data_IF_343037632791
#
_entry.id   IF_343037632791
#
_cell.length_a   1.000
_cell.length_b   1.000
_cell.length_c   1.000
_cell.angle_alpha   90.00
_cell.angle_beta   90.00
_cell.angle_gamma   90.00
#
_symmetry.space_group_name_H-M   'P 1'
#
loop_
_entity.id
_entity.type
_entity.pdbx_description
1 polymer ?
#
# COMPACT_ATOMS: atom_id res chain seq x y z
N UNK A 1 -68.00 1.13 -51.81
CA UNK A 1 -68.26 2.05 -51.06
C UNK A 1 -68.26 1.47 -49.66
N UNK A 2 -67.25 1.65 -49.05
CA UNK A 2 -67.09 0.77 -47.63
C UNK A 2 -66.93 2.18 -46.38
N UNK A 3 -68.30 2.09 -45.42
CA UNK A 3 -68.63 2.71 -44.25
C UNK A 3 -67.44 2.94 -43.34
N UNK A 4 -66.98 3.87 -42.60
CA UNK A 4 -65.75 3.79 -41.49
C UNK A 4 -66.63 4.00 -40.13
N UNK A 5 -66.50 2.61 -39.82
CA UNK A 5 -67.00 2.56 -38.17
C UNK A 5 -66.46 3.27 -37.29
N UNK A 6 -66.40 3.96 -36.49
CA UNK A 6 -65.48 5.00 -35.37
C UNK A 6 -64.44 3.80 -34.63
N UNK A 7 -63.16 4.87 -34.97
CA UNK A 7 -62.08 4.76 -34.79
C UNK A 7 -61.80 4.76 -33.50
N UNK A 8 -61.61 3.10 -32.88
CA UNK A 8 -61.05 3.31 -31.10
C UNK A 8 -59.42 4.12 -31.33
N UNK A 9 -59.47 4.79 -30.54
CA UNK A 9 -58.54 6.07 -29.98
C UNK A 9 -57.09 4.59 -29.37
N UNK A 10 -56.66 3.91 -30.67
CA UNK A 10 -55.14 2.95 -30.64
C UNK A 10 -53.67 4.03 -30.58
N UNK A 11 -53.68 4.62 -29.15
CA UNK A 11 -52.69 4.96 -29.19
C UNK A 11 -51.45 3.88 -29.42
N UNK A 12 -50.61 4.42 -30.34
CA UNK A 12 -48.87 3.41 -30.41
C UNK A 12 -48.58 3.39 -29.54
N UNK A 13 -48.08 2.23 -29.06
CA UNK A 13 -47.46 1.71 -28.28
C UNK A 13 -45.93 0.98 -28.65
N UNK A 14 -44.92 1.51 -28.19
CA UNK A 14 -43.69 0.45 -28.45
C UNK A 14 -43.35 -0.90 -27.42
N UNK A 15 -43.36 -2.15 -27.74
CA UNK A 15 -42.59 -2.82 -27.03
C UNK A 15 -41.24 -3.07 -27.83
N UNK A 16 -40.71 -3.41 -26.40
CA UNK A 16 -38.84 -3.56 -26.75
C UNK A 16 -39.24 -4.76 -26.15
N UNK A 17 -37.92 -5.16 -26.66
CA UNK A 17 -38.42 -6.93 -26.83
C UNK A 17 -36.50 -7.06 -25.53
N UNK A 18 -35.97 -6.76 -25.46
CA UNK A 18 -35.02 -6.31 -24.40
C UNK A 18 -34.17 -4.97 -24.58
N UNK A 19 -33.75 -3.94 -23.13
CA UNK A 19 -33.42 -3.40 -23.09
C UNK A 19 -32.04 -3.45 -21.82
N UNK A 20 -31.06 -2.63 -22.85
CA UNK A 20 -29.58 -2.72 -21.62
C UNK A 20 -29.35 -1.01 -21.37
N UNK A 21 -29.46 -0.79 -20.46
CA UNK A 21 -28.90 0.75 -20.14
C UNK A 21 -26.91 0.87 -19.42
N UNK A 22 -26.32 1.12 -19.71
CA UNK A 22 -24.87 1.34 -19.60
C UNK A 22 -24.46 2.55 -18.99
N UNK A 23 -24.51 2.66 -17.32
CA UNK A 23 -23.60 3.88 -16.79
C UNK A 23 -22.43 4.62 -17.61
N UNK A 24 -22.30 5.51 -17.85
CA UNK A 24 -20.77 6.41 -18.22
C UNK A 24 -20.77 7.04 -16.99
N UNK A 25 -20.02 6.67 -16.08
CA UNK A 25 -20.05 7.41 -14.47
C UNK A 25 -18.65 8.01 -14.87
N UNK A 26 -18.23 8.93 -14.04
CA UNK A 26 -16.99 9.62 -12.99
C UNK A 26 -16.54 8.81 -12.33
N UNK A 27 -15.01 8.55 -12.80
CA UNK A 27 -14.04 7.65 -12.21
C UNK A 27 -14.23 7.82 -10.45
N UNK A 28 -14.51 6.70 -9.99
CA UNK A 28 -14.79 6.66 -8.61
C UNK A 28 -16.40 6.65 -8.50
N UNK A 29 -17.56 6.33 -9.18
CA UNK A 29 -18.97 6.18 -8.87
C UNK A 29 -19.37 5.06 -9.80
N UNK A 30 -20.09 4.28 -9.12
CA UNK A 30 -21.28 3.52 -10.38
C UNK A 30 -22.58 3.67 -9.53
N UNK A 31 -23.10 3.05 -10.35
CA UNK A 31 -24.69 2.65 -10.81
C UNK A 31 -25.16 3.46 -11.74
N UNK A 32 -26.20 3.37 -12.06
CA UNK A 32 -27.13 3.52 -13.33
C UNK A 32 -27.20 5.26 -12.93
N UNK A 33 -27.24 6.24 -12.44
CA UNK A 33 -27.08 7.32 -11.74
C UNK A 33 -25.84 7.85 -11.24
N UNK A 34 -24.44 7.13 -11.15
CA UNK A 34 -23.16 7.66 -10.68
C UNK A 34 -23.43 7.76 -9.19
N UNK A 35 -24.60 7.57 -8.28
CA UNK A 35 -25.05 7.98 -6.82
C UNK A 35 -24.09 7.44 -6.61
N UNK A 36 -23.32 6.10 -6.40
CA UNK A 36 -23.11 5.49 -5.31
C UNK A 36 -21.35 5.07 -5.52
N UNK A 37 -20.86 6.01 -4.65
CA UNK A 37 -19.07 5.84 -4.68
C UNK A 37 -18.54 4.50 -5.01
N UNK A 38 -17.37 4.06 -5.45
CA UNK A 38 -16.24 3.23 -5.61
C UNK A 38 -16.19 2.60 -4.22
N UNK A 39 -16.14 1.31 -3.24
CA UNK A 39 -14.73 0.91 -2.49
C UNK A 39 -13.88 1.93 -2.40
N UNK A 40 -13.51 1.80 -0.81
CA UNK A 40 -12.16 2.61 -0.34
C UNK A 40 -11.02 1.96 -0.98
N UNK A 41 -10.83 0.69 -1.06
CA UNK A 41 -10.16 -0.22 -1.74
C UNK A 41 -9.65 -0.20 -3.04
N UNK A 42 -10.41 0.36 -4.13
CA UNK A 42 -10.58 0.80 -5.45
C UNK A 42 -11.58 2.24 -6.12
N UNK A 43 -10.76 3.39 -5.48
CA UNK A 43 -11.68 4.30 -5.33
C UNK A 43 -11.80 5.12 -6.55
N UNK A 44 -11.51 4.55 -7.70
CA UNK A 44 -11.26 5.16 -8.88
C UNK A 44 -11.31 3.95 -10.25
N UNK A 45 -11.44 2.45 -9.20
CA UNK A 45 -11.15 1.46 -10.70
C UNK A 45 -12.28 0.08 -9.93
N UNK A 46 -13.63 0.54 -9.64
CA UNK A 46 -14.47 0.11 -9.83
C UNK A 46 -15.72 -0.37 -10.65
N UNK A 47 -16.19 -1.27 -11.08
CA UNK A 47 -17.27 -1.69 -12.44
C UNK A 47 -18.51 -0.71 -12.18
N UNK A 48 -19.30 -0.17 -12.97
CA UNK A 48 -19.96 0.83 -13.08
C UNK A 48 -21.17 -0.25 -12.48
N UNK A 49 -21.32 -1.07 -13.29
CA UNK A 49 -22.36 -2.01 -13.13
C UNK A 49 -22.97 -2.47 -11.45
N UNK A 50 -21.96 -2.59 -10.80
CA UNK A 50 -22.03 -3.27 -9.94
C UNK A 50 -21.30 -3.10 -8.69
N UNK A 51 -20.15 -2.04 -8.74
CA UNK A 51 -19.36 -1.44 -7.87
C UNK A 51 -18.36 -2.32 -7.10
N UNK A 52 -18.09 -3.16 -7.62
CA UNK A 52 -16.90 -3.92 -7.68
C UNK A 52 -15.84 -3.31 -7.77
N UNK A 53 -14.40 -3.88 -7.42
CA UNK A 53 -13.41 -3.51 -7.98
C UNK A 53 -12.77 -4.23 -9.24
N UNK A 54 -12.70 -3.40 -10.29
CA UNK A 54 -12.03 -4.20 -11.56
C UNK A 54 -10.67 -4.71 -11.55
N UNK A 55 -9.77 -3.71 -11.60
CA UNK A 55 -8.28 -3.81 -11.82
C UNK A 55 -7.32 -3.72 -10.49
N UNK A 56 -8.18 -3.47 -9.77
CA UNK A 56 -7.22 -3.58 -8.22
C UNK A 56 -7.62 -2.55 -7.33
N UNK A 57 -7.00 -3.59 -6.12
CA UNK A 57 -7.18 -3.75 -4.72
C UNK A 57 -6.01 -3.29 -4.03
N UNK A 58 -6.59 -2.27 -3.35
CA UNK A 58 -5.63 -1.20 -2.15
C UNK A 58 -5.61 -1.81 -1.12
N UNK A 59 -3.94 -2.45 -0.51
CA UNK A 59 -3.81 -3.33 0.39
C UNK A 59 -3.96 -4.29 0.14
N UNK A 60 -4.80 -5.27 -0.49
CA UNK A 60 -5.48 -6.58 -1.07
C UNK A 60 -4.84 -6.76 -2.26
N UNK A 61 -5.08 -8.35 -2.99
CA UNK A 61 -4.82 -8.69 -4.29
C UNK A 61 -6.45 -9.35 -4.40
N UNK A 62 -6.15 -10.17 -5.55
CA UNK A 62 -7.76 -10.95 -6.22
C UNK A 62 -9.07 -10.55 -6.39
N UNK A 63 -8.99 -8.96 -7.21
CA UNK A 63 -10.33 -8.47 -8.10
C UNK A 63 -11.26 -9.34 -8.49
N UNK A 64 -12.25 -9.56 -8.42
CA UNK A 64 -12.98 -8.05 -7.46
C UNK A 64 -13.49 -8.53 -6.76
N UNK A 65 -13.17 -9.62 -5.74
CA UNK A 65 -13.25 -9.60 -4.58
C UNK A 65 -12.33 -9.16 -2.92
N UNK A 66 -11.24 -8.61 -4.03
CA UNK A 66 -10.10 -8.23 -2.81
C UNK A 66 -10.25 -8.29 -1.40
N UNK A 67 -10.33 -9.83 -1.51
CA UNK A 67 -10.42 -10.68 0.08
C UNK A 67 -9.04 -11.36 0.22
N UNK A 68 -7.67 -11.25 -0.52
CA UNK A 68 -6.40 -11.85 0.15
C UNK A 68 -6.03 -10.50 0.15
N UNK A 69 -5.70 -10.22 1.48
CA UNK A 69 -4.58 -9.33 2.19
C UNK A 69 -2.92 -8.96 1.70
N UNK A 70 -2.27 -8.34 1.28
CA UNK A 70 -0.92 -8.17 1.41
C UNK A 70 -0.39 -8.52 2.46
N UNK A 71 1.28 -10.03 2.10
CA UNK A 71 1.67 -9.78 2.99
C UNK A 71 2.49 -9.17 3.95
N UNK A 72 2.94 -9.26 5.13
CA UNK A 72 3.72 -7.99 5.56
C UNK A 72 4.58 -7.57 5.04
N UNK A 73 5.33 -8.26 3.86
CA UNK A 73 6.48 -7.82 2.91
C UNK A 73 5.62 -7.14 1.76
N UNK A 74 5.06 -6.72 1.80
CA UNK A 74 4.20 -6.01 0.26
C UNK A 74 3.21 -5.75 0.45
N UNK A 75 2.70 -4.62 -0.18
CA UNK A 75 2.06 -3.00 -0.18
C UNK A 75 1.32 -2.65 -1.28
N UNK A 76 0.37 -1.66 -1.31
CA UNK A 76 -0.05 -0.94 -1.99
C UNK A 76 -1.28 -1.74 -3.36
N UNK A 77 -1.59 -1.07 -4.33
CA UNK A 77 -2.67 -1.83 -5.20
C UNK A 77 -2.12 -3.14 -5.52
N UNK A 78 -2.78 -4.41 -5.33
CA UNK A 78 -2.64 -5.69 -5.59
C UNK A 78 -1.40 -6.11 -4.98
N UNK A 79 -0.72 -5.74 -3.94
CA UNK A 79 0.46 -6.09 -3.48
C UNK A 79 1.75 -6.21 -4.05
N UNK A 80 1.81 -5.02 -5.43
CA UNK A 80 2.51 -5.09 -6.96
C UNK A 80 3.99 -4.30 -5.73
N UNK A 81 3.80 -3.82 -4.98
CA UNK A 81 5.26 -2.82 -4.17
C UNK A 81 6.08 -3.70 -2.84
N UNK A 82 7.21 -4.07 -3.27
CA UNK A 82 7.94 -4.55 -1.97
C UNK A 82 7.74 -3.22 -0.45
N UNK A 83 8.25 -4.05 0.90
CA UNK A 83 8.38 -2.73 1.71
C UNK A 83 9.74 -2.76 1.64
N UNK A 84 10.32 -1.49 2.40
CA UNK A 84 11.43 -1.22 2.74
C UNK A 84 12.33 -2.32 3.29
N UNK A 85 13.80 -2.71 2.57
CA UNK A 85 14.52 -3.22 3.37
C UNK A 85 14.94 -2.38 4.92
N UNK A 86 14.86 -1.27 5.25
CA UNK A 86 15.01 0.22 5.77
C UNK A 86 14.25 -0.25 7.70
N UNK A 87 12.76 -1.25 6.55
CA UNK A 87 11.72 -1.73 7.74
C UNK A 87 12.25 -2.79 8.51
N UNK A 88 11.77 -2.59 9.72
CA UNK A 88 12.09 -3.81 10.78
C UNK A 88 11.83 -4.90 10.29
N UNK A 89 12.31 -6.52 9.93
CA UNK A 89 12.06 -7.62 9.25
C UNK A 89 11.23 -7.28 8.27
N UNK A 90 11.65 -5.89 7.53
CA UNK A 90 10.86 -5.68 6.05
C UNK A 90 9.20 -5.73 5.94
N UNK A 91 8.85 -5.06 6.93
CA UNK A 91 7.42 -5.23 7.25
C UNK A 91 6.78 -3.83 7.60
N UNK A 92 5.77 -3.86 6.73
CA UNK A 92 5.28 -2.14 6.59
C UNK A 92 3.32 -2.10 6.30
N UNK A 93 3.10 -1.32 6.66
CA UNK A 93 1.23 -1.02 6.16
C UNK A 93 0.75 -1.56 4.80
N UNK A 94 0.40 -2.38 4.66
CA UNK A 94 -0.43 -2.94 3.34
C UNK A 94 -0.60 -1.99 2.23
N UNK A 95 -1.38 -0.82 2.78
CA UNK A 95 -1.69 0.18 2.20
C UNK A 95 -0.85 1.56 1.59
N UNK A 96 -0.15 1.87 2.46
CA UNK A 96 0.94 3.06 2.23
C UNK A 96 2.68 2.76 2.45
N UNK A 97 2.82 1.26 2.76
CA UNK A 97 4.03 0.57 2.60
C UNK A 97 5.21 1.41 3.83
N UNK A 98 4.50 2.43 4.89
CA UNK A 98 4.96 3.26 5.67
C UNK A 98 5.81 1.82 6.69
N UNK A 99 6.78 1.71 7.45
CA UNK A 99 7.28 0.90 8.30
C UNK A 99 6.37 0.54 9.46
N UNK A 100 5.81 -0.74 10.08
CA UNK A 100 5.25 -0.79 11.66
C UNK A 100 5.65 -0.90 12.53
N UNK A 101 7.52 -1.66 12.67
CA UNK A 101 7.76 -2.07 13.66
C UNK A 101 9.13 -1.46 14.02
N UNK A 102 9.58 0.11 13.37
CA UNK A 102 10.84 0.10 13.60
C UNK A 102 11.83 0.66 12.43
N UNK A 103 12.87 1.14 12.54
CA UNK A 103 13.74 1.28 11.08
C UNK A 103 15.20 0.95 11.64
N UNK A 104 15.54 -0.10 10.96
CA UNK A 104 16.91 -0.62 11.28
C UNK A 104 17.94 -0.22 10.46
N UNK A 105 18.65 0.85 11.40
CA UNK A 105 19.61 1.77 10.72
C UNK A 105 19.45 3.07 10.08
N UNK A 106 18.16 3.64 10.77
CA UNK A 106 17.31 4.92 9.95
C UNK A 106 16.72 5.07 11.80
N UNK A 107 16.34 6.46 11.71
CA UNK A 107 15.86 7.53 13.08
C UNK A 107 14.23 8.14 12.92
N UNK A 108 13.84 8.22 11.14
CA UNK A 108 12.63 8.67 11.24
C UNK A 108 11.63 8.13 11.12
N UNK A 109 11.12 7.07 11.89
CA UNK A 109 9.80 5.99 12.55
C UNK A 109 8.72 7.12 11.61
N UNK A 110 7.95 6.77 11.14
CA UNK A 110 7.44 5.24 10.68
C UNK A 110 8.51 5.24 8.74
N UNK A 111 9.07 6.41 8.47
CA UNK A 111 9.61 6.26 7.07
C UNK A 111 11.16 6.14 6.55
N UNK A 112 11.77 5.85 7.89
CA UNK A 112 12.79 5.03 7.54
C UNK A 112 14.01 5.57 6.39
N UNK A 113 14.01 6.84 6.61
CA UNK A 113 14.65 7.36 4.94
C UNK A 113 15.64 8.31 5.38
N UNK A 114 15.84 8.42 7.24
CA UNK A 114 17.17 9.21 7.73
C UNK A 114 17.54 8.19 7.90
N UNK A 115 18.96 8.03 7.86
CA UNK A 115 20.27 6.85 8.21
C UNK A 115 20.12 7.37 9.96
N UNK A 116 21.06 6.83 10.49
CA UNK A 116 21.63 6.69 11.62
C UNK A 116 23.03 7.81 11.66
N UNK A 117 22.86 8.52 12.97
CA UNK A 117 24.49 9.51 12.94
C UNK A 117 25.58 8.02 12.97
N UNK A 118 26.70 8.37 12.60
CA UNK A 118 27.58 7.59 12.29
C UNK A 118 28.29 7.17 14.29
N UNK A 119 27.64 7.71 15.07
CA UNK A 119 27.88 6.96 16.37
C UNK A 119 26.73 6.35 17.01
N UNK A 120 25.77 6.28 16.02
CA UNK A 120 24.34 5.58 16.93
C UNK A 120 23.78 3.95 15.89
N UNK A 121 23.12 3.31 16.50
CA UNK A 121 22.85 1.60 15.54
C UNK A 121 21.45 1.58 16.17
N UNK A 122 21.24 0.35 15.31
CA UNK A 122 19.85 -0.58 15.66
C UNK A 122 18.69 -0.01 14.67
N UNK A 123 17.44 -0.38 16.08
CA UNK A 123 16.24 0.26 15.50
C UNK A 123 15.87 1.26 16.09
N UNK A 124 15.55 2.48 15.21
CA UNK A 124 15.59 3.75 15.65
C UNK A 124 16.68 4.93 16.03
N UNK A 125 18.14 3.91 15.95
CA UNK A 125 19.43 4.62 16.34
C UNK A 125 19.38 4.42 17.74
N UNK A 126 18.61 3.67 18.47
CA UNK A 126 18.67 3.86 19.93
C UNK A 126 19.36 3.26 20.55
N UNK A 127 20.67 2.50 20.18
CA UNK A 127 21.80 2.90 20.66
C UNK A 127 23.20 3.01 20.25
N UNK A 128 24.15 3.82 21.26
CA UNK A 128 25.54 4.15 20.69
C UNK A 128 26.45 3.05 20.76
N UNK A 129 26.94 3.51 19.83
CA UNK A 129 28.49 2.62 19.15
C UNK A 129 29.37 2.94 20.56
N UNK A 130 29.95 2.12 20.80
CA UNK A 130 31.46 1.52 21.71
C UNK A 130 32.24 2.87 22.14
N UNK A 131 32.42 3.05 22.94
CA UNK A 131 33.78 4.16 22.86
C UNK A 131 35.19 3.03 22.72
N UNK A 132 35.27 2.23 22.45
CA UNK A 132 36.40 1.83 21.90
C UNK A 132 36.18 1.80 20.88
N UNK A 133 35.47 1.96 19.62
CA UNK A 133 35.55 1.73 18.22
C UNK A 133 36.66 3.61 17.70
N UNK A 134 37.04 3.07 16.96
CA UNK A 134 37.66 4.41 16.64
C UNK A 134 36.58 5.92 16.08
N UNK A 135 36.98 6.95 16.61
CA UNK A 135 36.17 8.13 16.46
C UNK A 135 34.63 7.84 16.91
N UNK A 136 34.42 6.35 17.58
CA UNK A 136 33.18 6.05 18.43
C UNK A 136 32.00 6.08 17.11
N UNK A 137 32.52 5.52 16.09
CA UNK A 137 31.75 4.86 14.97
C UNK A 137 32.04 3.43 14.68
N UNK A 138 30.78 3.41 14.47
CA UNK A 138 29.57 1.81 13.70
C UNK A 138 29.37 1.82 12.88
N UNK A 139 28.73 0.69 12.17
CA UNK A 139 27.82 0.07 11.14
C UNK A 139 26.05 0.45 11.63
N UNK A 140 25.75 1.48 11.11
CA UNK A 140 24.08 1.90 11.67
C UNK A 140 23.41 0.72 12.30
N UNK A 141 23.49 -0.49 11.15
CA UNK A 141 22.73 -1.70 11.22
C UNK A 141 22.95 -2.54 12.80
N UNK A 142 24.44 -2.81 12.96
CA UNK A 142 24.73 -4.13 13.47
C UNK A 142 25.39 -3.45 14.93
N UNK A 143 25.87 -2.15 14.63
CA UNK A 143 26.61 -1.93 15.86
C UNK A 143 28.17 -2.48 15.77
N UNK A 144 28.45 -2.87 14.67
CA UNK A 144 29.96 -2.87 14.45
C UNK A 144 31.06 -2.30 14.66
N UNK A 145 32.18 -2.25 15.38
CA UNK A 145 32.90 -0.58 14.98
C UNK A 145 33.90 -1.22 13.93
N UNK A 146 34.27 -0.46 12.84
CA UNK A 146 34.92 -0.17 11.57
C UNK A 146 36.60 -1.03 11.83
N UNK A 147 37.01 -0.19 12.81
CA UNK A 147 38.55 -0.28 13.53
C UNK A 147 37.95 -0.06 15.54
N UNK A 148 39.22 -0.85 15.84
CA UNK A 148 39.44 -0.69 17.44
C UNK A 148 40.55 0.48 17.47
N UNK A 149 40.45 1.11 19.06
CA UNK A 149 41.13 2.07 19.38
C UNK A 149 42.37 1.05 19.21
N UNK A 150 43.73 1.78 20.16
CA UNK A 150 44.84 0.28 20.10
C UNK A 150 44.76 0.09 21.52
N UNK A 151 44.94 -0.91 21.62
CA UNK A 151 44.76 -2.01 22.87
C UNK A 151 43.05 -2.86 23.40
N UNK A 152 42.54 -2.12 22.00
CA UNK A 152 41.04 -3.34 21.84
C UNK A 152 41.17 -4.26 20.75
N UNK A 153 39.95 -5.10 20.76
CA UNK A 153 39.74 -5.86 19.61
C UNK A 153 38.49 -6.62 20.00
N UNK A 154 37.81 -6.97 18.81
CA UNK A 154 36.81 -7.54 18.57
C UNK A 154 35.67 -6.98 17.32
N UNK A 155 34.41 -7.74 17.15
CA UNK A 155 33.70 -7.02 16.47
C UNK A 155 33.03 -5.66 16.25
N UNK A 156 32.93 -5.35 18.53
CA UNK A 156 32.06 -4.09 19.08
C UNK A 156 33.72 -3.94 19.85
N UNK A 157 34.65 -4.01 19.65
CA UNK A 157 36.09 -3.37 20.37
C UNK A 157 35.87 -3.65 22.48
N UNK A 158 35.30 -4.32 22.23
CA UNK A 158 35.04 -4.58 24.10
C UNK A 158 35.82 -5.62 24.54
N UNK A 159 37.02 -6.48 24.01
CA UNK A 159 37.71 -6.83 24.48
C UNK A 159 39.45 -6.47 24.57
N UNK A 160 40.31 -6.63 25.42
CA UNK A 160 41.43 -5.90 25.48
C UNK A 160 42.45 -7.00 24.41
N UNK A 161 43.20 -6.23 24.35
CA UNK A 161 44.21 -6.87 23.53
C UNK A 161 45.93 -7.93 24.10
#
# INVERSE_FOLDING_TARGET
>A
MYTIKGERDKKPYVSLNEFEAYGECISGTWDLNCARSCPSLCRTSCHVENGKCSTGCLGYRDPPQCSSECASTTWGVNCLNNCSDSCLNSACDNINGLCLNGCLGYQDFPYCTKACSNTSYGVNCAYQCSSQCENNACKARTGQCFNCKPGFKGLYCNESK
#
